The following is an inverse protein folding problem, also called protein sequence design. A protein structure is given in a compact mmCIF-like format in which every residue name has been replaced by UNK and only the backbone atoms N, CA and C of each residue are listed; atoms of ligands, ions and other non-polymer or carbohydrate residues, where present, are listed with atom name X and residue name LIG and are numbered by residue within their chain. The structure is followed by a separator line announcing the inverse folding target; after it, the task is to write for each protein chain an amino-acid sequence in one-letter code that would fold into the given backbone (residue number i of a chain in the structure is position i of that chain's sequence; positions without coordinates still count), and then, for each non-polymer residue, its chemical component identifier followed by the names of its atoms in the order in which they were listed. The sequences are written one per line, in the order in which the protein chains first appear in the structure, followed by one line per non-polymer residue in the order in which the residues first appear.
data_IF_662244675037
#
_entry.id   IF_662244675037
#
_cell.length_a   1.000
_cell.length_b   1.000
_cell.length_c   1.000
_cell.angle_alpha   90.00
_cell.angle_beta   90.00
_cell.angle_gamma   90.00
#
_symmetry.space_group_name_H-M   'P 1'
#
loop_
_entity.id
_entity.type
_entity.pdbx_description
1 polymer ?
#
# COMPACT_ATOMS: atom_id res chain seq x y z
N UNK A 1 -23.00 11.61 -19.38
CA UNK A 1 -22.41 11.70 -18.31
C UNK A 1 -22.27 10.60 -16.88
N UNK A 2 -21.57 9.86 -16.90
CA UNK A 2 -21.42 8.95 -16.17
C UNK A 2 -20.95 9.58 -14.66
N UNK A 3 -22.01 9.47 -13.47
CA UNK A 3 -21.23 9.67 -11.86
C UNK A 3 -20.24 9.21 -11.24
N UNK A 4 -18.99 9.36 -11.66
CA UNK A 4 -18.62 8.49 -10.34
C UNK A 4 -18.87 8.17 -9.42
N UNK A 5 -18.62 7.14 -8.62
CA UNK A 5 -19.51 6.75 -7.13
C UNK A 5 -17.80 6.51 -6.47
N UNK A 6 -17.95 6.61 -5.45
CA UNK A 6 -16.52 6.00 -4.54
C UNK A 6 -17.06 4.61 -3.79
N UNK A 7 -16.12 3.82 -4.38
CA UNK A 7 -16.21 2.19 -3.60
C UNK A 7 -17.30 1.99 -2.16
N UNK A 8 -17.47 2.68 -1.70
CA UNK A 8 -18.64 2.83 -0.19
C UNK A 8 -20.24 2.46 -1.13
N UNK A 9 -19.73 1.73 -2.10
CA UNK A 9 -21.51 1.63 -2.52
C UNK A 9 -21.87 -0.06 -2.14
N UNK A 10 -22.81 -0.50 -1.27
CA UNK A 10 -23.61 -1.22 -1.02
C UNK A 10 -24.85 -1.97 -2.02
N UNK A 11 -24.62 -2.83 -2.15
CA UNK A 11 -25.28 -3.63 -3.27
C UNK A 11 -26.09 -4.45 -2.22
N UNK A 12 -27.70 -4.41 -1.38
CA UNK A 12 -28.26 -5.53 -0.80
C UNK A 12 -28.59 -6.49 -1.44
N UNK A 13 -28.35 -7.62 -1.36
CA UNK A 13 -28.39 -9.22 -1.10
C UNK A 13 -29.25 -9.84 -0.14
N UNK A 14 -30.19 -10.04 -0.02
CA UNK A 14 -31.17 -11.31 0.86
C UNK A 14 -30.55 -12.48 0.71
N UNK A 15 -29.84 -13.06 1.54
CA UNK A 15 -29.69 -14.87 1.31
C UNK A 15 -29.42 -15.23 2.55
N UNK A 16 -30.17 -16.39 2.81
CA UNK A 16 -30.24 -17.50 3.45
C UNK A 16 -28.93 -17.65 4.99
N UNK A 17 -29.42 -17.53 6.06
CA UNK A 17 -28.68 -18.12 6.96
C UNK A 17 -28.29 -19.50 7.42
N UNK A 18 -26.85 -19.28 7.19
CA UNK A 18 -26.15 -20.93 7.68
C UNK A 18 -25.25 -20.06 8.23
N UNK A 19 -25.08 -20.75 9.81
CA UNK A 19 -24.25 -20.27 10.95
C UNK A 19 -23.04 -21.25 10.72
N UNK A 20 -22.31 -20.35 9.57
CA UNK A 20 -20.52 -20.80 9.83
C UNK A 20 -19.85 -19.52 11.05
N UNK A 21 -19.09 -19.73 11.69
CA UNK A 21 -18.52 -18.92 12.45
C UNK A 21 -17.69 -18.29 11.49
N UNK A 22 -17.62 -17.14 11.25
CA UNK A 22 -16.76 -16.72 10.41
C UNK A 22 -15.80 -16.13 11.61
N UNK A 23 -14.22 -16.83 10.75
CA UNK A 23 -13.48 -16.24 11.36
C UNK A 23 -13.52 -14.97 11.27
N UNK A 24 -13.20 -13.70 12.58
CA UNK A 24 -13.71 -12.73 12.65
C UNK A 24 -12.20 -12.06 11.91
N UNK A 25 -12.26 -11.03 11.18
CA UNK A 25 -11.56 -10.72 10.34
C UNK A 25 -10.91 -9.15 10.78
N UNK A 26 -9.48 -9.34 11.23
CA UNK A 26 -9.13 -8.07 11.96
C UNK A 26 -7.91 -7.04 11.69
N UNK A 27 -8.20 -6.13 11.42
CA UNK A 27 -7.42 -4.57 11.01
C UNK A 27 -5.92 -5.31 11.39
N UNK A 28 -4.82 -5.46 10.41
CA UNK A 28 -3.40 -5.28 10.94
C UNK A 28 -2.93 -4.01 11.59
N UNK A 29 -2.54 -3.90 12.33
CA UNK A 29 -1.36 -2.82 12.83
C UNK A 29 0.10 -3.45 12.06
N UNK A 30 0.31 -1.71 11.70
CA UNK A 30 2.13 -2.15 10.79
C UNK A 30 2.69 -0.61 11.41
N UNK A 31 2.59 -0.43 12.62
CA UNK A 31 3.17 0.08 13.39
C UNK A 31 4.80 0.45 13.30
N UNK A 32 5.56 1.15 12.75
CA UNK A 32 7.17 1.97 12.17
C UNK A 32 7.78 0.99 13.29
N UNK A 33 7.72 1.61 14.82
CA UNK A 33 8.94 1.10 15.37
C UNK A 33 8.70 -1.09 15.66
N UNK A 34 7.54 -1.56 15.61
CA UNK A 34 7.26 -2.95 15.22
C UNK A 34 7.88 -3.55 13.96
N UNK A 35 7.87 -2.61 13.28
CA UNK A 35 8.53 -2.73 11.81
C UNK A 35 9.54 -3.12 11.52
N UNK A 36 10.54 -1.75 12.62
CA UNK A 36 12.09 -1.71 12.63
C UNK A 36 12.46 -2.85 13.50
N UNK A 37 11.48 -3.45 14.45
CA UNK A 37 11.92 -4.38 15.26
C UNK A 37 12.14 -5.87 15.00
N UNK A 38 11.13 -6.04 13.77
CA UNK A 38 10.65 -7.01 13.24
C UNK A 38 11.67 -7.93 13.19
N UNK A 39 11.91 -9.39 13.43
CA UNK A 39 13.14 -10.27 12.73
C UNK A 39 12.67 -10.67 11.61
N UNK A 40 14.01 -10.84 10.59
CA UNK A 40 13.21 -10.86 9.24
C UNK A 40 14.30 -12.46 9.12
N UNK A 41 14.07 -12.93 8.05
CA UNK A 41 14.62 -14.15 7.47
C UNK A 41 15.56 -13.62 6.29
N UNK A 42 16.50 -14.78 5.99
CA UNK A 42 17.77 -14.24 5.17
C UNK A 42 17.09 -15.01 3.89
N UNK A 43 17.53 -14.13 2.63
CA UNK A 43 17.10 -14.72 1.39
C UNK A 43 17.97 -15.19 0.66
N UNK A 44 18.04 -15.72 -0.73
CA UNK A 44 19.09 -15.55 -1.56
C UNK A 44 19.56 -14.66 -2.33
N UNK A 45 20.82 -14.54 -2.21
CA UNK A 45 21.86 -13.45 -2.55
C UNK A 45 21.34 -13.25 -4.07
N UNK A 46 21.26 -11.70 -4.72
CA UNK A 46 20.90 -11.25 -5.59
C UNK A 46 21.97 -11.92 -6.61
N UNK A 47 21.87 -12.02 -7.60
CA UNK A 47 22.80 -12.35 -9.25
C UNK A 47 24.12 -11.64 -9.05
N UNK A 48 25.30 -12.41 -9.30
CA UNK A 48 26.22 -11.30 -9.00
C UNK A 48 26.37 -9.94 -10.04
N UNK A 49 26.00 -10.83 -10.92
CA UNK A 49 25.96 -9.38 -12.42
C UNK A 49 24.92 -8.35 -11.87
N UNK A 50 24.03 -8.55 -11.24
CA UNK A 50 23.56 -6.72 -10.74
C UNK A 50 23.89 -6.22 -9.79
N UNK A 51 24.38 -6.59 -8.78
CA UNK A 51 25.58 -6.19 -7.62
C UNK A 51 27.03 -5.40 -8.22
N UNK A 52 26.77 -4.20 -8.50
CA UNK A 52 27.51 -3.48 -8.87
C UNK A 52 29.03 -2.77 -7.85
N UNK A 53 28.53 -3.06 -6.80
CA UNK A 53 29.15 -2.70 -5.25
C UNK A 53 28.51 -3.06 -4.20
N UNK A 54 29.08 -3.17 -3.00
CA UNK A 54 28.70 -3.11 -1.40
C UNK A 54 28.56 -5.01 -1.45
N UNK A 55 27.66 -5.11 -0.57
CA UNK A 55 27.50 -6.45 0.29
C UNK A 55 26.01 -6.96 -0.02
N UNK A 56 26.19 -8.13 -0.75
CA UNK A 56 25.00 -8.66 -1.29
C UNK A 56 24.54 -9.86 -0.31
N UNK A 57 23.38 -9.08 0.64
CA UNK A 57 22.61 -10.07 1.87
C UNK A 57 21.87 -9.07 2.19
N UNK A 58 20.70 -9.46 2.43
CA UNK A 58 19.42 -9.53 2.34
C UNK A 58 18.53 -10.40 3.28
N UNK A 59 17.27 -9.88 3.33
CA UNK A 59 16.45 -10.69 4.40
C UNK A 59 14.82 -9.91 4.09
N UNK A 60 13.95 -10.69 4.40
CA UNK A 60 12.91 -10.43 3.94
C UNK A 60 11.88 -11.15 5.28
N UNK A 61 10.46 -10.55 4.87
CA UNK A 61 9.36 -10.88 6.00
C UNK A 61 7.77 -10.68 5.35
N UNK A 62 7.13 -11.42 5.12
CA UNK A 62 5.86 -11.18 4.51
C UNK A 62 4.90 -11.29 5.59
N UNK A 63 4.51 -10.32 6.01
CA UNK A 63 3.56 -9.84 6.86
C UNK A 63 2.00 -9.82 5.97
N UNK A 64 1.42 -9.95 5.56
CA UNK A 64 0.47 -9.88 4.93
C UNK A 64 0.07 -10.52 3.37
N UNK A 65 -0.58 -11.76 3.13
CA UNK A 65 -0.98 -12.09 1.62
C UNK A 65 -2.11 -12.12 1.54
N UNK A 66 -2.82 -11.13 0.64
CA UNK A 66 -4.05 -11.17 -0.27
C UNK A 66 -4.14 -10.59 -1.69
N UNK A 67 -5.15 -9.65 -1.56
CA UNK A 67 -5.20 -9.29 -3.43
C UNK A 67 -3.68 -8.71 -3.59
N UNK A 68 -2.84 -8.23 -2.56
CA UNK A 68 -1.59 -7.42 -2.79
C UNK A 68 -0.72 -8.03 -1.75
N UNK A 69 0.78 -7.87 -1.46
CA UNK A 69 1.57 -8.78 -0.34
C UNK A 69 2.25 -7.50 0.16
N UNK A 70 2.22 -7.64 1.22
CA UNK A 70 3.04 -6.74 2.43
C UNK A 70 4.24 -7.12 3.09
N UNK A 71 5.31 -6.66 3.03
CA UNK A 71 6.39 -7.58 3.06
C UNK A 71 7.48 -6.30 3.99
N UNK A 72 7.68 -6.87 4.54
CA UNK A 72 9.75 -5.85 4.52
C UNK A 72 10.24 -6.77 3.78
N UNK A 73 11.55 -5.31 3.92
CA UNK A 73 12.43 -6.00 3.11
C UNK A 73 13.51 -5.45 3.99
N UNK A 74 15.11 -6.00 4.01
CA UNK A 74 15.96 -5.25 4.55
C UNK A 74 17.82 -5.50 3.72
N UNK A 75 18.56 -4.73 3.31
CA UNK A 75 19.54 -5.28 2.45
C UNK A 75 20.75 -4.48 3.63
N UNK A 76 22.19 -4.62 3.25
CA UNK A 76 23.26 -4.40 3.49
C UNK A 76 23.36 -3.34 2.08
N UNK A 77 24.92 -1.90 2.58
CA UNK A 77 24.66 -1.35 1.65
C UNK A 77 24.86 -1.72 0.46
N UNK A 78 24.77 -1.52 -0.53
CA UNK A 78 25.05 -1.87 -1.78
C UNK A 78 24.61 -0.86 -2.94
N UNK A 79 25.26 -1.58 -4.10
CA UNK A 79 24.48 -0.30 -5.26
C UNK A 79 23.82 -1.57 -6.23
N UNK A 80 22.66 -1.74 -6.61
CA UNK A 80 22.18 -2.52 -7.76
C UNK A 80 21.94 -2.21 -8.83
N UNK A 81 22.14 -2.60 -9.93
CA UNK A 81 21.70 -2.80 -11.09
C UNK A 81 20.30 -3.32 -11.39
N UNK A 82 19.21 -2.66 -11.79
CA UNK A 82 18.53 -3.01 -12.48
C UNK A 82 17.62 -2.58 -14.00
N UNK A 83 18.48 -3.51 -14.65
CA UNK A 83 19.16 -3.14 -16.27
C UNK A 83 17.88 -4.18 -16.71
N UNK A 84 17.27 -5.23 -16.11
CA UNK A 84 15.75 -5.78 -16.87
C UNK A 84 14.43 -4.58 -16.01
N UNK A 85 13.64 -4.46 -17.29
CA UNK A 85 12.76 -3.89 -16.88
C UNK A 85 11.72 -3.81 -15.48
N UNK A 86 11.26 -3.54 -14.40
CA UNK A 86 10.54 -3.32 -13.18
C UNK A 86 9.17 -4.46 -13.62
N UNK A 87 8.88 -5.46 -13.01
CA UNK A 87 7.74 -6.32 -13.77
C UNK A 87 6.54 -5.85 -12.94
N UNK A 88 6.42 -5.24 -11.70
CA UNK A 88 5.52 -4.77 -10.94
C UNK A 88 5.31 -3.09 -10.94
N UNK A 89 4.09 -2.63 -10.13
CA UNK A 89 4.71 -1.62 -9.63
C UNK A 89 4.68 -1.81 -7.88
N UNK A 90 5.98 -1.33 -7.74
CA UNK A 90 6.35 -1.38 -6.23
C UNK A 90 6.01 -0.14 -5.37
N UNK A 91 4.71 -0.34 -4.33
CA UNK A 91 4.86 0.93 -3.28
C UNK A 91 5.86 0.73 -2.53
N UNK A 92 6.97 1.46 -1.94
CA UNK A 92 8.11 1.52 -0.72
C UNK A 92 7.60 2.62 0.09
N UNK A 93 7.84 2.13 1.61
CA UNK A 93 8.03 2.92 3.00
C UNK A 93 9.12 2.86 3.36
N UNK A 94 10.23 3.71 3.09
CA UNK A 94 11.27 3.38 4.13
C UNK A 94 11.30 3.75 5.44
N UNK A 95 11.53 2.52 6.11
CA UNK A 95 11.64 2.48 7.56
C UNK A 95 12.95 2.97 8.16
N UNK A 96 13.95 2.31 7.56
CA UNK A 96 15.44 2.97 8.13
C UNK A 96 16.41 2.94 7.23
N UNK A 97 17.40 4.09 7.50
CA UNK A 97 18.34 4.46 6.15
C UNK A 97 17.71 5.22 5.27
N UNK A 98 18.59 5.24 4.13
CA UNK A 98 18.65 6.07 2.52
C UNK A 98 18.50 5.05 1.37
N UNK A 99 17.76 5.76 0.82
CA UNK A 99 18.04 4.86 -1.23
C UNK A 99 18.15 6.17 -2.01
N UNK A 100 18.90 5.85 -3.01
CA UNK A 100 18.89 6.92 -3.86
C UNK A 100 18.73 5.89 -5.91
N UNK A 101 17.46 6.40 -6.16
CA UNK A 101 17.34 5.90 -7.17
C UNK A 101 18.08 6.29 -8.86
N UNK A 102 18.42 5.97 -9.28
CA UNK A 102 19.05 6.84 -10.57
C UNK A 102 18.10 5.84 -11.90
N UNK A 103 17.29 6.29 -12.49
CA UNK A 103 16.95 5.66 -13.53
C UNK A 103 18.50 6.03 -14.75
N UNK A 104 17.50 5.24 -15.93
CA UNK A 104 18.41 4.68 -16.97
C UNK A 104 18.53 6.39 -17.51
N UNK A 105 17.33 6.78 -17.80
CA UNK A 105 17.39 8.47 -18.25
C UNK A 105 19.12 9.06 -17.69
N UNK A 106 19.36 9.11 -16.13
CA UNK A 106 20.25 9.42 -15.52
C UNK A 106 19.56 10.55 -14.28
N UNK A 107 18.21 10.14 -14.38
CA UNK A 107 16.99 10.96 -13.49
C UNK A 107 17.26 10.61 -11.82
N UNK A 108 17.85 11.07 -10.63
CA UNK A 108 18.64 11.00 -9.68
C UNK A 108 16.93 11.28 -8.24
N UNK A 109 17.12 10.49 -7.46
CA UNK A 109 15.51 10.50 -6.77
C UNK A 109 16.37 9.91 -5.23
N UNK A 110 16.59 10.72 -3.96
CA UNK A 110 16.87 10.61 -2.83
C UNK A 110 15.83 10.03 -1.80
N UNK A 111 15.39 9.19 -1.39
CA UNK A 111 14.75 8.77 -0.22
C UNK A 111 15.45 8.43 1.00
N UNK A 112 14.51 8.97 2.53
CA UNK A 112 15.29 8.68 3.85
C UNK A 112 14.36 7.91 4.69
N UNK A 113 14.38 8.00 5.63
CA UNK A 113 13.44 6.99 7.01
C UNK A 113 12.18 8.03 6.68
N UNK A 114 10.86 7.38 6.70
CA UNK A 114 9.62 8.38 7.12
C UNK A 114 9.14 8.69 5.46
N UNK A 115 9.88 8.52 4.37
CA UNK A 115 9.44 8.97 2.84
C UNK A 115 9.02 7.47 2.13
N UNK A 116 7.96 7.94 1.30
CA UNK A 116 7.55 6.53 0.70
C UNK A 116 7.96 7.10 -0.93
N UNK A 117 7.66 6.48 -1.70
CA UNK A 117 7.66 6.01 -3.22
C UNK A 117 6.88 5.16 -3.69
N UNK A 118 6.93 5.30 -4.87
CA UNK A 118 5.81 4.16 -6.13
C UNK A 118 7.22 3.69 -6.82
N UNK A 119 8.18 2.80 -7.36
CA UNK A 119 8.70 2.30 -8.54
C UNK A 119 8.06 1.74 -9.39
N UNK A 120 7.27 2.48 -10.88
CA UNK A 120 6.25 1.64 -11.28
C UNK A 120 7.03 0.87 -12.65
N UNK A 121 5.97 -0.38 -12.83
CA UNK A 121 6.62 -1.25 -13.95
C UNK A 121 7.39 -0.89 -14.99
N UNK A 122 8.23 -1.66 -15.52
CA UNK A 122 8.89 -1.22 -16.16
C UNK A 122 9.78 -0.33 -16.26
N UNK A 123 10.22 0.53 -15.17
CA UNK A 123 11.50 1.10 -14.83
C UNK A 123 12.63 0.47 -14.85
N UNK A 124 13.85 0.63 -14.76
CA UNK A 124 15.35 0.56 -15.20
C UNK A 124 16.37 1.96 -14.42
N UNK A 125 17.51 0.81 -14.12
CA UNK A 125 18.21 1.89 -13.37
C UNK A 125 19.08 1.76 -11.99
N UNK A 126 19.48 2.42 -11.61
CA UNK A 126 20.27 2.04 -10.22
C UNK A 126 19.66 2.07 -8.86
N UNK A 127 19.93 1.10 -8.40
CA UNK A 127 19.35 1.51 -6.75
C UNK A 127 20.48 1.30 -5.34
N UNK A 128 20.80 2.43 -5.08
CA UNK A 128 22.10 2.74 -4.47
C UNK A 128 20.99 2.96 -3.01
N UNK A 129 21.97 2.12 -1.87
CA UNK A 129 21.78 1.98 -0.54
C UNK A 129 23.10 2.13 0.18
N UNK A 130 23.17 2.83 0.09
CA UNK A 130 24.71 3.80 1.39
C UNK A 130 25.00 3.18 2.55
N UNK A 131 23.49 3.03 3.04
CA UNK A 131 23.74 2.64 4.55
C UNK A 131 22.76 1.36 4.29
N UNK A 132 22.71 0.49 5.77
CA UNK A 132 21.72 -0.52 6.18
C UNK A 132 20.71 0.03 5.54
N UNK A 133 19.32 -0.42 4.65
CA UNK A 133 18.50 0.00 4.21
C UNK A 133 16.58 -0.90 4.64
N UNK A 134 16.30 -0.27 5.52
CA UNK A 134 14.93 -1.46 5.63
C UNK A 134 14.07 -0.84 5.42
N UNK A 135 12.83 -1.38 4.56
CA UNK A 135 11.30 -0.71 3.69
C UNK A 135 10.62 -1.80 4.28
N UNK A 136 9.12 -1.08 4.26
CA UNK A 136 7.96 -1.88 3.79
C UNK A 136 7.75 -1.76 2.27
N UNK A 137 7.15 -2.91 1.71
CA UNK A 137 6.70 -3.00 0.43
C UNK A 137 5.18 -3.33 0.20
N UNK A 138 4.69 -2.80 -1.50
CA UNK A 138 3.12 -3.18 -1.17
C UNK A 138 3.24 -3.47 -2.24
N UNK A 139 3.06 -4.99 -3.20
CA UNK A 139 3.15 -4.96 -4.38
C UNK A 139 2.05 -6.05 -4.92
N UNK A 140 1.20 -5.95 -6.16
CA UNK A 140 0.34 -6.91 -6.47
C UNK A 140 0.43 -8.30 -6.12
N UNK A 141 -0.24 -9.39 -5.89
CA UNK A 141 -0.43 -10.49 -5.93
C UNK A 141 0.66 -11.09 -7.17
N UNK A 142 -0.21 -10.66 -7.94
CA UNK A 142 0.59 -11.61 -9.61
C UNK A 142 2.03 -10.83 -10.01
N UNK A 143 2.28 -9.79 -9.19
CA UNK A 143 3.83 -8.85 -9.18
C UNK A 143 4.68 -9.78 -8.84
N UNK A 144 4.25 -10.33 -7.18
CA UNK A 144 4.60 -11.14 -6.15
C UNK A 144 5.40 -12.16 -6.54
N UNK A 145 4.24 -13.13 -7.60
CA UNK A 145 4.53 -14.46 -7.71
C UNK A 145 5.18 -14.45 -9.15
N UNK A 146 4.64 -13.22 -10.12
CA UNK A 146 6.21 -13.22 -11.04
C UNK A 146 7.71 -13.43 -10.24
N UNK A 147 7.96 -12.23 -9.26
CA UNK A 147 9.29 -12.05 -8.34
C UNK A 147 9.70 -13.81 -7.95
N UNK A 148 8.50 -14.00 -7.38
CA UNK A 148 9.20 -15.87 -6.77
C UNK A 148 9.33 -16.19 -7.82
N UNK A 149 8.82 -16.34 -9.14
CA UNK A 149 9.14 -17.52 -10.02
C UNK A 149 10.48 -17.10 -10.92
N UNK A 150 10.59 -15.62 -10.91
CA UNK A 150 12.02 -14.60 -11.69
C UNK A 150 13.09 -15.32 -10.66
N UNK A 151 12.89 -15.06 -9.36
CA UNK A 151 13.83 -15.73 -7.99
C UNK A 151 14.25 -17.53 -8.52
N UNK A 152 13.03 -17.90 -9.04
CA UNK A 152 13.47 -19.12 -9.24
C UNK A 152 13.58 -20.01 -10.38
N UNK A 153 13.71 -19.05 -11.80
CA UNK A 153 13.35 -19.15 -12.59
C UNK A 153 14.44 -18.55 -13.48
N UNK A 154 15.38 -17.12 -12.63
CA UNK A 154 16.24 -16.06 -13.35
C UNK A 154 16.14 -16.71 -15.14
N UNK A 155 15.65 -17.03 -15.83
CA UNK A 155 15.82 -16.93 -17.48
C UNK A 155 14.30 -17.27 -17.71
N UNK A 156 13.30 -16.67 -18.33
CA UNK A 156 12.89 -16.59 -19.69
C UNK A 156 11.27 -16.46 -19.34
N UNK A 157 10.71 -15.60 -18.78
CA UNK A 157 9.44 -15.45 -18.90
C UNK A 157 9.05 -14.45 -19.61
N UNK A 158 8.36 -14.20 -21.07
CA UNK A 158 8.49 -13.35 -21.68
C UNK A 158 7.25 -11.91 -21.18
N UNK A 159 7.62 -11.40 -20.09
CA UNK A 159 6.52 -10.73 -19.54
C UNK A 159 6.07 -9.26 -20.53
N UNK A 160 4.80 -9.76 -20.86
CA UNK A 160 4.35 -7.60 -21.59
C UNK A 160 4.35 -6.82 -20.92
N UNK A 161 5.62 -6.52 -20.99
CA UNK A 161 6.06 -5.22 -20.36
C UNK A 161 4.44 -3.74 -20.74
N UNK A 162 4.24 -3.32 -19.74
CA UNK A 162 2.88 -1.96 -20.06
C UNK A 162 4.34 -1.26 -19.82
N UNK A 163 3.89 -0.29 -21.51
CA UNK A 163 4.92 1.35 -21.71
C UNK A 163 4.20 2.00 -20.98
N UNK A 164 4.20 1.84 -19.55
CA UNK A 164 3.37 2.54 -18.67
C UNK A 164 4.53 3.81 -18.46
N UNK A 165 4.38 4.79 -16.99
CA UNK A 165 4.82 5.98 -16.86
C UNK A 165 6.11 5.38 -16.45
N UNK A 166 7.43 5.37 -16.51
CA UNK A 166 8.90 4.79 -15.95
C UNK A 166 9.46 5.70 -14.91
N UNK A 167 9.01 6.80 -14.54
CA UNK A 167 9.80 7.58 -13.88
C UNK A 167 9.07 7.18 -12.13
N UNK A 168 9.41 7.43 -11.25
CA UNK A 168 9.85 6.91 -9.86
C UNK A 168 8.95 8.23 -9.23
N UNK A 169 7.62 7.92 -8.45
CA UNK A 169 6.43 8.56 -8.06
C UNK A 169 6.64 9.39 -6.69
N UNK A 170 7.27 10.45 -6.32
CA UNK A 170 7.32 10.34 -4.81
C UNK A 170 6.34 10.80 -4.33
N UNK A 171 6.00 9.87 -3.06
CA UNK A 171 4.67 9.90 -2.20
C UNK A 171 5.40 10.72 -1.00
N UNK A 172 6.01 11.79 -0.49
CA UNK A 172 6.48 12.68 0.19
C UNK A 172 5.28 13.10 1.23
N UNK A 173 5.04 13.06 2.13
CA UNK A 173 3.97 12.98 3.21
C UNK A 173 4.04 14.54 3.48
N UNK A 174 4.93 15.55 3.49
CA UNK A 174 4.78 16.82 2.89
C UNK A 174 4.27 17.72 2.06
N UNK A 175 4.37 16.83 0.72
CA UNK A 175 3.70 17.09 -0.42
C UNK A 175 2.36 16.95 -0.11
N UNK A 176 1.90 15.71 -0.04
CA UNK A 176 0.83 14.78 -0.02
C UNK A 176 0.03 15.68 0.80
N UNK A 177 0.21 16.29 2.01
CA UNK A 177 -0.71 17.12 3.16
C UNK A 177 -1.04 18.13 3.06
N UNK A 178 -0.55 18.62 1.63
CA UNK A 178 -1.00 20.18 0.98
C UNK A 178 -2.09 19.87 -0.45
N UNK A 179 -1.92 18.44 -1.15
CA UNK A 179 -2.71 18.37 -2.05
C UNK A 179 -3.90 18.45 -1.73
N UNK A 180 -4.65 19.15 -3.05
CA UNK A 180 -6.12 19.21 -2.79
C UNK A 180 -6.96 17.83 -3.20
N UNK A 181 -7.83 17.83 -2.41
CA UNK A 181 -9.03 16.44 -2.93
C UNK A 181 -10.01 17.29 -3.69
N UNK A 182 -10.30 16.04 -4.71
CA UNK A 182 -11.49 16.16 -5.09
C UNK A 182 -12.60 15.52 -4.25
N UNK A 183 -14.26 16.50 -3.98
CA UNK A 183 -15.03 16.47 -3.55
C UNK A 183 -15.64 15.34 -4.34
N UNK A 184 -15.86 14.01 -3.12
CA UNK A 184 -17.12 13.10 -3.50
C UNK A 184 -18.65 12.83 -3.11
N UNK A 185 -19.19 12.01 -3.40
CA UNK A 185 -20.92 12.25 -3.36
C UNK A 185 -21.01 11.73 -1.98
N UNK A 186 -21.42 12.29 -1.06
CA UNK A 186 -21.98 12.24 0.28
C UNK A 186 -22.03 10.39 0.74
N UNK A 187 -21.51 9.72 1.58
CA UNK A 187 -22.14 8.32 2.02
C UNK A 187 -23.48 8.45 2.19
N UNK A 188 -23.65 7.34 2.35
CA UNK A 188 -25.20 6.97 2.30
C UNK A 188 -25.85 7.14 4.20
N UNK A 189 -26.96 7.90 3.86
CA UNK A 189 -27.34 8.02 5.23
C UNK A 189 -27.09 6.94 6.05
N UNK A 190 -27.78 5.91 5.83
CA UNK A 190 -27.08 4.60 6.85
C UNK A 190 -26.20 4.04 7.21
N UNK A 191 -25.38 4.57 6.49
CA UNK A 191 -23.81 4.35 7.13
C UNK A 191 -22.94 5.32 8.05
N UNK A 192 -23.91 6.75 8.09
CA UNK A 192 -23.56 7.37 8.86
C UNK A 192 -24.08 7.28 10.38
N UNK A 193 -23.08 7.32 11.18
CA UNK A 193 -23.81 6.96 12.64
C UNK A 193 -24.12 8.48 13.30
N UNK A 194 -22.70 9.47 12.71
CA UNK A 194 -22.76 10.55 13.49
C UNK A 194 -21.48 11.25 12.96
N UNK A 195 -21.35 12.75 12.89
CA UNK A 195 -20.40 13.93 12.23
C UNK A 195 -20.85 14.23 10.75
N UNK A 196 -19.94 14.25 10.17
CA UNK A 196 -20.01 15.41 8.82
C UNK A 196 -20.63 14.17 7.66
N UNK A 197 -20.83 14.34 6.34
CA UNK A 197 -20.66 13.33 5.57
C UNK A 197 -20.05 13.91 4.60
N UNK A 198 -18.97 14.48 4.78
CA UNK A 198 -17.92 15.48 3.69
C UNK A 198 -16.85 14.44 3.61
N UNK A 199 -16.42 14.23 2.57
CA UNK A 199 -15.42 13.73 2.04
C UNK A 199 -14.92 13.82 0.91
N UNK A 200 -13.24 13.73 0.82
CA UNK A 200 -12.56 13.62 -1.13
C UNK A 200 -11.61 12.69 -1.42
N UNK A 201 -11.21 12.65 -2.36
CA UNK A 201 -10.33 11.88 -3.06
C UNK A 201 -9.21 12.64 -3.73
N UNK A 202 -7.91 11.95 -3.99
CA UNK A 202 -7.25 12.46 -5.16
C UNK A 202 -6.18 10.64 -5.67
N UNK A 203 -6.34 10.27 -6.60
CA UNK A 203 -5.55 9.37 -7.18
C UNK A 203 -4.28 10.34 -7.42
N UNK A 204 -2.73 9.17 -7.16
CA UNK A 204 -1.83 9.48 -7.58
C UNK A 204 -1.02 8.89 -8.47
N UNK A 205 -1.86 7.36 -8.51
CA UNK A 205 -0.85 6.28 -9.33
C UNK A 205 -1.98 5.41 -9.78
N UNK A 206 -2.34 5.21 -10.91
CA UNK A 206 -3.14 3.65 -10.94
C UNK A 206 -2.17 3.16 -12.14
N UNK A 207 -1.74 1.80 -11.75
CA UNK A 207 -1.34 0.83 -12.41
C UNK A 207 -1.96 -0.48 -12.36
N UNK A 208 -0.57 -1.34 -11.41
CA UNK A 208 -0.80 -2.85 -10.82
C UNK A 208 -1.59 -2.36 -9.48
N UNK A 209 -1.52 -1.79 -8.86
CA UNK A 209 -1.55 -1.03 -7.37
C UNK A 209 -2.50 0.87 -7.60
N UNK A 210 -3.44 0.83 -7.33
CA UNK A 210 -3.54 2.39 -7.01
C UNK A 210 -3.09 2.93 -5.81
N UNK A 211 -2.13 3.89 -5.72
CA UNK A 211 -2.15 4.63 -4.61
C UNK A 211 -3.00 6.16 -4.49
N UNK A 212 -4.06 6.19 -3.72
CA UNK A 212 -4.59 7.50 -3.50
C UNK A 212 -4.25 8.07 -2.51
N UNK A 213 -5.12 9.58 -2.07
CA UNK A 213 -5.01 10.06 -0.73
C UNK A 213 -6.78 10.29 -0.65
N UNK A 214 -7.04 9.98 0.57
CA UNK A 214 -8.55 10.25 0.99
C UNK A 214 -8.63 10.57 2.36
N UNK A 215 -9.51 11.94 2.68
CA UNK A 215 -9.68 12.45 3.53
C UNK A 215 -10.90 12.86 3.95
N UNK A 216 -11.47 13.11 5.04
CA UNK A 216 -12.92 13.19 5.75
C UNK A 216 -13.02 14.24 6.81
N UNK A 217 -14.24 15.26 6.74
CA UNK A 217 -14.41 16.00 8.23
C UNK A 217 -14.71 14.66 9.15
N UNK A 218 -14.96 15.40 10.30
CA UNK A 218 -15.37 13.87 11.23
C UNK A 218 -16.63 13.60 11.65
N UNK A 219 -16.24 12.18 11.36
CA UNK A 219 -17.41 11.28 10.80
C UNK A 219 -17.08 9.51 11.97
N UNK A 220 -18.16 9.19 12.04
CA UNK A 220 -18.19 7.68 12.82
C UNK A 220 -19.44 7.31 11.74
N UNK A 221 -18.56 6.06 10.96
CA UNK A 221 -19.34 4.77 9.95
C UNK A 221 -19.59 3.79 10.59
N UNK A 222 -20.76 2.93 9.72
CA UNK A 222 -21.00 1.72 10.18
C UNK A 222 -20.18 0.93 8.63
N UNK A 223 -19.49 0.27 8.87
CA UNK A 223 -19.05 -0.71 7.86
C UNK A 223 -19.79 -1.93 7.72
N UNK A 224 -20.88 -2.07 7.87
CA UNK A 224 -22.01 -3.50 7.66
C UNK A 224 -21.42 -4.32 6.89
N UNK A 225 -21.53 -4.02 5.47
CA UNK A 225 -21.17 -4.92 4.28
C UNK A 225 -19.45 -4.99 4.51
N UNK A 226 -19.15 -6.36 4.76
CA UNK A 226 -18.34 -7.05 3.57
C UNK A 226 -17.09 -5.67 3.25
N UNK A 227 -16.04 -5.23 4.05
CA UNK A 227 -14.90 -4.62 2.73
C UNK A 227 -14.18 -5.10 1.47
N UNK A 228 -14.36 -4.25 0.71
CA UNK A 228 -14.68 -4.84 -1.14
C UNK A 228 -12.99 -5.77 -1.21
N UNK A 229 -11.75 -4.90 -0.20
CA UNK A 229 -10.41 -5.49 -0.75
C UNK A 229 -9.73 -5.12 0.49
N UNK A 230 -8.69 -5.65 0.28
CA UNK A 230 -7.35 -5.06 1.06
C UNK A 230 -7.27 -3.80 0.75
N UNK A 231 -6.70 -2.99 2.16
CA UNK A 231 -6.64 -1.54 1.77
C UNK A 231 -5.11 -1.23 2.86
N UNK A 232 -4.20 -1.26 2.36
CA UNK A 232 -2.86 -0.48 2.93
C UNK A 232 -3.40 1.12 3.47
N UNK A 233 -3.22 1.68 4.59
CA UNK A 233 -3.38 2.85 5.14
C UNK A 233 -2.30 3.82 5.96
N UNK A 234 -1.83 4.99 5.14
CA UNK A 234 -0.92 5.62 6.18
C UNK A 234 -1.66 6.72 6.44
N UNK A 235 -1.74 6.73 8.07
CA UNK A 235 -2.11 8.22 8.59
C UNK A 235 -1.22 9.12 8.36
N UNK A 236 -2.02 9.98 7.17
CA UNK A 236 -0.96 11.58 6.99
C UNK A 236 -1.79 12.87 8.10
N UNK A 237 -2.51 12.82 8.66
CA UNK A 237 -3.21 13.64 9.54
C UNK A 237 -4.41 13.23 10.60
N UNK A 238 -4.68 13.87 11.72
CA UNK A 238 -5.54 13.20 12.40
C UNK A 238 -5.54 11.87 13.11
N UNK A 239 -6.76 11.66 13.06
CA UNK A 239 -7.01 9.68 13.75
C UNK A 239 -7.85 9.05 13.85
N UNK A 240 -8.07 7.82 13.69
CA UNK A 240 -9.01 6.99 13.78
C UNK A 240 -9.03 5.78 13.83
N UNK A 241 -9.94 5.72 14.38
CA UNK A 241 -10.69 4.25 15.23
C UNK A 241 -10.99 3.42 14.68
N UNK A 242 -10.68 2.08 14.41
CA UNK A 242 -11.42 1.34 14.05
C UNK A 242 -11.69 -0.11 15.09
N UNK A 243 -12.93 -0.29 14.96
CA UNK A 243 -13.78 -1.19 15.96
C UNK A 243 -14.19 -2.43 14.97
N UNK A 244 -13.76 -3.85 15.08
CA UNK A 244 -14.58 -4.71 14.66
C UNK A 244 -15.92 -5.28 15.23
N UNK A 245 -16.65 -6.14 14.53
CA UNK A 245 -17.73 -6.59 14.74
C UNK A 245 -17.69 -7.43 16.26
N UNK A 246 -16.57 -7.86 16.45
CA UNK A 246 -15.84 -8.47 17.87
C UNK A 246 -15.65 -7.88 19.14
N UNK A 247 -15.77 -6.00 18.83
CA UNK A 247 -15.27 -5.22 19.86
C UNK A 247 -14.17 -4.96 20.29
N UNK A 248 -13.12 -5.62 19.40
CA UNK A 248 -12.06 -4.94 19.67
C UNK A 248 -11.55 -4.08 18.59
N UNK A 249 -11.15 -2.74 19.21
CA UNK A 249 -10.84 -1.81 18.72
C UNK A 249 -8.96 -1.28 18.47
N UNK A 250 -8.92 -0.93 17.95
CA UNK A 250 -7.44 0.11 17.17
C UNK A 250 -7.67 1.30 17.08
N UNK A 251 -6.88 1.99 17.67
CA UNK A 251 -6.43 3.82 17.08
C UNK A 251 -5.29 3.79 16.44
N UNK A 252 -5.57 4.70 14.95
CA UNK A 252 -4.43 4.96 14.33
C UNK A 252 -4.06 6.14 14.54
N UNK A 253 -3.15 7.06 14.86
CA UNK A 253 -2.65 8.33 14.94
C UNK A 253 -1.69 8.92 13.57
N UNK A 254 -1.15 10.13 13.42
CA UNK A 254 -0.87 10.35 12.14
C UNK A 254 1.07 10.13 12.28
N UNK A 255 1.05 8.93 11.17
CA UNK A 255 2.09 8.62 11.03
C UNK A 255 2.14 7.03 11.41
N UNK A 256 1.19 6.98 11.80
CA UNK A 256 0.98 5.16 11.98
C UNK A 256 0.50 4.73 10.65
N UNK A 257 0.05 3.10 10.84
CA UNK A 257 0.06 2.47 9.45
C UNK A 257 -0.84 1.41 9.29
N UNK A 258 -1.85 1.30 9.06
CA UNK A 258 -2.17 -0.36 9.21
C UNK A 258 -2.70 -0.97 7.91
N UNK A 259 -3.12 -2.23 7.82
CA UNK A 259 -4.08 -2.70 6.87
C UNK A 259 -5.43 -3.24 7.19
N UNK A 260 -6.58 -2.75 6.38
CA UNK A 260 -8.10 -2.97 6.39
C UNK A 260 -8.32 -4.31 5.63
N UNK A 261 -8.34 -5.84 5.72
CA UNK A 261 -8.35 -6.86 4.98
C UNK A 261 -9.61 -6.60 4.48
N UNK A 262 -9.67 -7.65 3.42
CA UNK A 262 -10.99 -7.65 2.60
C UNK A 262 -12.03 -8.65 3.82
N UNK A 263 -12.91 -8.04 3.51
CA UNK A 263 -14.03 -9.14 4.15
C UNK A 263 -14.25 -8.92 5.45
N UNK A 264 -13.49 -7.30 5.88
CA UNK A 264 -13.56 -6.74 7.43
C UNK A 264 -14.90 -5.78 7.71
N UNK A 265 -15.73 -6.08 8.91
CA UNK A 265 -16.68 -5.36 9.47
C UNK A 265 -16.35 -4.56 10.39
N UNK A 266 -17.42 -3.44 10.71
CA UNK A 266 -17.14 -3.02 11.97
C UNK A 266 -17.23 -1.02 11.98
N UNK A 267 -16.93 -0.68 12.85
CA UNK A 267 -16.87 0.95 13.25
C UNK A 267 -15.84 1.73 12.14
N UNK A 268 -15.93 2.55 11.80
CA UNK A 268 -14.97 3.66 11.41
C UNK A 268 -14.70 4.61 11.96
N UNK A 269 -14.14 5.43 13.40
CA UNK A 269 -14.80 6.68 13.63
C UNK A 269 -13.26 7.86 13.34
N UNK A 270 -13.82 8.53 12.68
CA UNK A 270 -12.50 9.46 12.50
C UNK A 270 -13.31 10.61 13.89
N UNK A 271 -12.06 11.26 14.60
CA UNK A 271 -13.06 11.99 15.49
C UNK A 271 -12.65 13.43 15.11
N UNK A 272 -11.86 13.62 14.13
CA UNK A 272 -11.48 14.92 13.20
C UNK A 272 -11.09 14.67 11.92
N UNK A 273 -10.84 16.05 11.56
CA UNK A 273 -10.45 16.18 9.98
C UNK A 273 -9.46 15.01 10.10
N UNK A 274 -9.53 14.07 8.97
CA UNK A 274 -8.73 13.10 9.11
C UNK A 274 -8.36 13.19 7.46
N UNK A 275 -7.01 12.24 7.51
CA UNK A 275 -5.92 12.45 5.93
C UNK A 275 -5.60 11.49 5.76
N UNK A 276 -5.30 10.34 4.81
CA UNK A 276 -5.03 9.08 4.76
C UNK A 276 -4.10 9.23 3.37
N UNK A 277 -3.02 7.95 3.62
CA UNK A 277 -2.69 8.14 2.03
C UNK A 277 -3.13 6.46 1.93
N UNK A 278 -4.05 5.99 1.11
CA UNK A 278 -3.82 4.45 0.52
C UNK A 278 -3.43 4.19 -0.85
N UNK A 279 -3.18 2.17 -0.61
CA UNK A 279 -2.60 1.89 -1.49
C UNK A 279 -3.63 0.37 -1.89
N UNK A 280 -4.00 0.31 -3.03
CA UNK A 280 -5.21 -1.03 -2.86
C UNK A 280 -4.96 -1.29 -4.56
N UNK A 281 -5.28 -2.64 -4.26
CA UNK A 281 -4.91 -3.62 -6.10
C UNK A 281 -6.05 -2.90 -6.75
N UNK A 282 -5.40 -2.95 -8.15
CA UNK A 282 -5.97 -2.10 -8.86
C UNK A 282 -7.16 -2.57 -9.22
N UNK A 283 -7.38 -3.97 -9.97
CA UNK A 283 -8.52 -4.83 -10.15
C UNK A 283 -9.40 -4.68 -9.14
N UNK A 284 -9.27 -4.86 -7.66
CA UNK A 284 -10.10 -4.87 -6.87
C UNK A 284 -10.82 -3.28 -6.75
N UNK A 285 -9.85 -2.10 -6.68
CA UNK A 285 -10.71 -0.94 -6.86
C UNK A 285 -11.32 -0.59 -7.76
N UNK A 286 -10.97 -0.97 -8.81
CA UNK A 286 -11.78 -1.09 -10.23
C UNK A 286 -13.00 -1.47 -10.51
N UNK A 287 -13.23 -3.04 -9.36
CA UNK A 287 -14.21 -3.58 -9.47
C UNK A 287 -15.49 -2.82 -8.27
N UNK A 288 -14.23 -2.26 -7.12
CA UNK A 288 -15.84 -1.45 -5.94
C UNK A 288 -15.98 -0.33 -6.90
N UNK A 289 -15.51 0.71 -8.03
CA UNK A 289 -16.23 1.86 -8.62
C UNK A 289 -17.50 1.68 -9.85
N UNK A 290 -17.15 0.14 -10.05
CA UNK A 290 -18.07 -0.34 -11.09
C UNK A 290 -19.41 -0.45 -10.83
#
# INVERSE_FOLDING_TARGET
MLKKWCPVVFLAMVGLMSTFVKAEVEVLSLNTKDLQEAALESIPAWPEEMVLSGTNQHWQKVLHEGEFVVALYEAMPAVIDISEPYPYDEYVRVLEGSVVLTSSQGERQSYEAGDAFLVPVGWTGTWEMPTRFRELIIIDRKGWEAVETMIATLFGADLELSTGQTRVLPLLTASLKKAPLDDLPPWPEEVVLSGANEHGQKVLHSGNVVAALYGAEAARLSVSEPFPYDEYVLVLAGEVTLTSDGGHSKTFGTGDSFLVPKGWTGIWDMPGQYLEKIVVEAAAWNAAES
#
